data_IF_585136847281
#
_entry.id   IF_585136847281
#
_cell.length_a   1.000
_cell.length_b   1.000
_cell.length_c   1.000
_cell.angle_alpha   90.00
_cell.angle_beta   90.00
_cell.angle_gamma   90.00
#
_symmetry.space_group_name_H-M   'P 1'
#
loop_
_entity.id
_entity.type
_entity.pdbx_description
1 polymer ?
#
# COMPACT_ATOMS: atom_id res chain seq x y z
N UNK A 1 -8.67 -19.51 0.64
CA UNK A 1 -8.19 -19.48 -0.36
C UNK A 1 -7.13 -18.39 -0.63
N UNK A 2 -6.23 -18.46 -1.56
CA UNK A 2 -5.51 -17.45 -1.56
C UNK A 2 -6.24 -15.52 -1.94
N UNK A 3 -7.37 -16.06 -2.74
CA UNK A 3 -8.77 -14.87 -2.71
C UNK A 3 -9.06 -14.33 -1.69
N UNK A 4 -9.57 -15.26 -0.72
CA UNK A 4 -10.16 -15.06 0.61
C UNK A 4 -9.04 -14.08 1.22
N UNK A 5 -7.68 -14.68 1.63
CA UNK A 5 -7.17 -14.18 2.22
C UNK A 5 -6.68 -12.55 1.57
N UNK A 6 -6.49 -12.85 0.31
CA UNK A 6 -6.42 -11.07 -0.19
C UNK A 6 -7.40 -10.23 0.29
N UNK A 7 -8.27 -11.12 -0.30
CA UNK A 7 -9.95 -10.26 0.38
C UNK A 7 -9.45 -9.23 1.91
N UNK A 8 -9.33 -10.05 2.33
CA UNK A 8 -9.87 -10.07 4.19
C UNK A 8 -8.37 -8.87 4.39
N UNK A 9 -7.35 -9.18 3.91
CA UNK A 9 -6.42 -8.41 3.91
C UNK A 9 -6.53 -7.17 3.40
N UNK A 10 -7.30 -7.05 2.37
CA UNK A 10 -7.59 -5.40 1.27
C UNK A 10 -8.63 -5.03 2.11
N UNK A 11 -9.42 -5.91 2.78
CA UNK A 11 -10.52 -4.92 3.59
C UNK A 11 -9.47 -4.22 5.15
N UNK A 12 -8.74 -4.87 5.77
CA UNK A 12 -7.67 -4.58 6.69
C UNK A 12 -7.00 -3.81 6.44
N UNK A 13 -6.62 -3.33 5.00
CA UNK A 13 -5.89 -2.44 4.69
C UNK A 13 -6.52 -0.79 4.56
N UNK A 14 -7.71 -1.27 4.19
CA UNK A 14 -8.37 0.39 3.36
C UNK A 14 -9.06 0.33 4.88
N UNK A 15 -9.75 -0.09 5.76
CA UNK A 15 -9.75 0.47 7.45
C UNK A 15 -9.23 0.59 8.03
N UNK A 16 -7.99 0.78 8.04
CA UNK A 16 -6.25 0.85 8.74
C UNK A 16 -5.99 2.39 7.79
N UNK A 17 -6.06 2.55 6.70
CA UNK A 17 -5.68 3.67 5.85
C UNK A 17 -6.62 4.77 5.99
N UNK A 18 -8.01 4.53 6.53
CA UNK A 18 -9.06 5.35 6.87
C UNK A 18 -8.83 5.63 8.21
N UNK A 19 -8.38 4.70 9.25
CA UNK A 19 -7.55 4.84 10.76
C UNK A 19 -6.89 6.06 10.27
N UNK A 20 -5.97 6.29 9.77
CA UNK A 20 -4.83 7.22 9.43
C UNK A 20 -4.66 8.55 9.02
N UNK A 21 -6.32 8.42 8.64
CA UNK A 21 -6.40 9.78 8.13
C UNK A 21 -6.94 10.55 8.91
N UNK A 22 -7.57 10.31 10.17
CA UNK A 22 -8.07 10.90 11.49
C UNK A 22 -6.93 11.45 12.22
N UNK A 23 -6.24 11.23 12.46
CA UNK A 23 -4.83 12.06 13.20
C UNK A 23 -5.26 12.27 14.66
N UNK A 24 -5.85 11.32 15.54
CA UNK A 24 -6.30 11.44 16.61
C UNK A 24 -5.16 11.36 17.61
N UNK A 25 -5.14 12.20 18.43
CA UNK A 25 -3.65 12.22 19.57
C UNK A 25 -3.88 10.84 20.41
N UNK A 26 -2.56 10.00 20.40
CA UNK A 26 -2.82 8.77 21.38
C UNK A 26 -3.27 7.53 20.75
N UNK A 27 -4.47 7.70 20.00
CA UNK A 27 -4.74 6.36 18.94
C UNK A 27 -4.25 5.93 17.77
N UNK A 28 -3.01 7.32 17.15
CA UNK A 28 -2.97 6.54 15.96
C UNK A 28 -1.87 5.79 15.98
N UNK A 29 -1.83 5.27 17.23
CA UNK A 29 -1.02 3.98 17.40
C UNK A 29 -1.09 2.43 17.11
N UNK A 30 -2.69 2.91 16.84
CA UNK A 30 -3.45 1.56 17.20
C UNK A 30 -3.47 1.27 14.90
N UNK A 31 -3.64 2.52 14.29
CA UNK A 31 -3.73 2.07 12.62
C UNK A 31 -2.35 1.73 12.34
N UNK A 32 -1.33 2.26 13.07
CA UNK A 32 0.07 2.06 12.69
C UNK A 32 0.61 0.61 13.01
N UNK A 33 -0.39 0.18 14.47
CA UNK A 33 0.19 -1.56 14.67
C UNK A 33 -0.90 -2.57 13.56
N UNK A 34 -1.92 -1.83 13.15
CA UNK A 34 -2.64 -2.40 12.22
C UNK A 34 -1.65 -2.89 10.26
N UNK A 35 -0.92 -1.01 9.97
CA UNK A 35 0.01 -1.16 9.28
C UNK A 35 0.50 -2.46 9.01
N UNK A 36 1.66 -2.58 10.37
CA UNK A 36 2.31 -3.56 10.85
C UNK A 36 1.66 -5.17 10.31
N UNK A 37 1.09 -5.36 11.06
CA UNK A 37 -0.08 -6.55 10.80
C UNK A 37 0.37 -6.72 9.44
N UNK A 38 -0.73 -5.64 9.11
CA UNK A 38 -0.66 -5.77 7.28
C UNK A 38 0.21 -5.92 6.31
N UNK A 39 1.52 -5.35 6.93
CA UNK A 39 2.80 -5.61 6.11
C UNK A 39 2.89 -7.38 6.57
N UNK A 40 3.27 -7.69 8.04
CA UNK A 40 3.52 -8.76 8.10
C UNK A 40 2.79 -10.13 7.29
N UNK A 41 1.17 -10.03 7.12
CA UNK A 41 0.52 -10.59 6.92
C UNK A 41 0.53 -10.82 5.15
N UNK A 42 1.08 -9.45 4.19
CA UNK A 42 1.74 -9.73 3.25
C UNK A 42 2.66 -10.64 3.14
N UNK A 43 3.59 -10.18 3.49
CA UNK A 43 5.28 -10.88 3.57
C UNK A 43 4.73 -12.41 4.05
N UNK A 44 4.23 -12.67 5.04
CA UNK A 44 4.02 -14.55 4.91
C UNK A 44 2.71 -14.53 3.63
N UNK A 45 1.76 -14.30 3.29
CA UNK A 45 1.13 -14.99 2.26
C UNK A 45 1.84 -14.78 0.85
N UNK A 46 2.37 -13.54 0.79
CA UNK A 46 3.53 -13.91 -0.38
C UNK A 46 4.43 -14.93 -0.53
N UNK A 47 5.40 -15.05 0.49
CA UNK A 47 6.16 -16.49 0.43
C UNK A 47 5.54 -17.26 0.54
N UNK A 48 4.18 -17.67 1.68
CA UNK A 48 3.54 -19.52 1.66
C UNK A 48 2.86 -19.73 0.50
N UNK A 49 2.12 -19.08 -0.71
CA UNK A 49 1.83 -19.18 -1.60
C UNK A 49 2.72 -19.36 -3.33
N UNK A 50 3.98 -18.39 -2.86
CA UNK A 50 4.69 -18.62 -3.67
C UNK A 50 5.49 -20.03 -3.86
N UNK A 51 6.17 -20.11 -1.96
CA UNK A 51 6.11 -21.37 -2.25
C UNK A 51 5.77 -22.89 -2.03
N UNK A 52 4.64 -22.62 -2.52
CA UNK A 52 3.37 -24.20 -2.47
C UNK A 52 3.67 -24.26 -4.18
N UNK A 53 3.79 -23.10 -4.81
CA UNK A 53 3.57 -23.56 -6.38
C UNK A 53 5.39 -23.40 -6.87
N UNK A 54 6.46 -23.36 -6.26
CA UNK A 54 8.03 -23.27 -7.07
C UNK A 54 8.53 -24.30 -6.11
N UNK A 55 8.85 -25.30 -7.03
CA UNK A 55 9.80 -26.62 -6.74
C UNK A 55 11.22 -26.23 -6.34
N UNK A 56 11.64 -26.80 -5.16
CA UNK A 56 12.39 -26.94 -4.11
C UNK A 56 14.23 -25.84 -4.32
N UNK A 57 14.49 -26.64 -5.91
CA UNK A 57 15.35 -25.91 -6.50
C UNK A 57 15.53 -24.50 -6.74
N UNK A 58 14.38 -23.95 -6.84
CA UNK A 58 13.93 -22.44 -7.75
C UNK A 58 13.66 -21.67 -6.09
N UNK A 59 13.10 -22.34 -4.77
CA UNK A 59 12.73 -21.69 -4.33
C UNK A 59 13.55 -20.25 -3.32
N UNK A 60 14.85 -20.35 -3.55
CA UNK A 60 16.04 -19.60 -3.15
C UNK A 60 15.33 -17.77 -3.99
N UNK A 61 15.92 -18.69 -5.26
CA UNK A 61 15.73 -17.61 -6.54
C UNK A 61 14.33 -16.61 -6.43
N UNK A 62 13.07 -17.41 -6.54
CA UNK A 62 11.95 -16.97 -6.02
C UNK A 62 11.59 -15.78 -5.18
N UNK A 63 11.74 -16.35 -4.12
CA UNK A 63 12.39 -15.44 -2.17
C UNK A 63 13.27 -14.47 -3.02
N UNK A 64 13.96 -14.03 -3.55
CA UNK A 64 15.02 -13.35 -4.29
C UNK A 64 14.37 -12.44 -5.09
N UNK A 65 13.98 -12.65 -5.65
CA UNK A 65 12.90 -12.03 -6.75
C UNK A 65 11.83 -10.91 -5.89
N UNK A 66 11.44 -12.04 -5.07
CA UNK A 66 9.82 -11.46 -4.26
C UNK A 66 10.93 -10.11 -3.60
N UNK A 67 11.48 -10.37 -2.66
CA UNK A 67 12.72 -9.13 -2.14
C UNK A 67 12.66 -7.87 -2.75
N UNK A 68 13.56 -8.46 -3.88
CA UNK A 68 14.04 -7.33 -5.07
C UNK A 68 12.65 -6.48 -5.59
N UNK A 69 11.68 -7.04 -6.07
CA UNK A 69 9.82 -6.35 -6.54
C UNK A 69 9.52 -5.88 -5.40
N UNK A 70 9.55 -6.39 -4.53
CA UNK A 70 9.35 -5.31 -2.78
C UNK A 70 10.56 -4.14 -2.88
N UNK A 71 11.56 -4.09 -2.79
CA UNK A 71 12.32 -2.95 -2.57
C UNK A 71 12.14 -2.03 -3.70
N UNK A 72 11.95 -2.25 -4.60
CA UNK A 72 11.97 -1.51 -6.11
C UNK A 72 10.37 -0.65 -6.17
N UNK A 73 9.03 -1.47 -5.40
CA UNK A 73 8.06 -1.13 -4.81
C UNK A 73 8.23 -0.22 -3.83
N UNK A 74 8.53 -0.37 -3.44
CA UNK A 74 9.14 0.89 -1.60
C UNK A 74 9.67 1.98 -2.35
N UNK A 75 11.00 1.77 -3.34
CA UNK A 75 12.07 3.12 -3.80
C UNK A 75 10.64 3.93 -4.82
N UNK A 76 10.10 3.53 -5.63
CA UNK A 76 9.11 4.01 -6.24
C UNK A 76 7.83 4.70 -5.62
N UNK A 77 7.17 4.26 -4.32
CA UNK A 77 6.45 4.63 -3.73
C UNK A 77 6.73 5.63 -3.01
N UNK A 78 8.06 5.77 -2.19
CA UNK A 78 8.83 6.86 -1.62
C UNK A 78 9.04 8.04 -2.74
N UNK A 79 9.42 7.56 -3.40
CA UNK A 79 9.79 9.22 -4.99
C UNK A 79 7.87 9.45 -4.65
N UNK A 80 6.85 9.03 -5.55
CA UNK A 80 6.07 9.36 -5.71
C UNK A 80 5.29 10.12 -3.95
N UNK A 81 5.56 9.58 -3.01
CA UNK A 81 5.23 10.59 -1.89
C UNK A 81 5.80 11.88 -1.51
N UNK A 82 7.05 11.60 -1.87
CA UNK A 82 8.03 12.89 -1.90
C UNK A 82 7.65 13.94 -3.43
N UNK A 83 7.17 13.55 -4.11
CA UNK A 83 6.67 14.32 -4.66
C UNK A 83 4.70 14.86 -4.78
N UNK A 84 4.35 13.99 -3.96
CA UNK A 84 3.03 14.35 -2.98
C UNK A 84 3.18 15.17 -2.20
N UNK A 85 4.24 15.50 -1.51
CA UNK A 85 4.81 16.30 -0.22
C UNK A 85 5.39 17.85 -1.15
N UNK A 86 5.89 17.63 -2.03
CA UNK A 86 6.09 18.71 -2.45
C UNK A 86 4.53 19.44 -3.46
N UNK A 87 4.02 18.33 -4.03
CA UNK A 87 2.84 19.21 -4.52
C UNK A 87 1.65 20.09 -3.81
N UNK A 88 1.43 19.27 -2.55
CA UNK A 88 0.60 19.49 -1.59
C UNK A 88 1.05 21.16 -0.85
N UNK A 89 2.30 21.10 -0.38
CA UNK A 89 3.29 21.90 0.49
C UNK A 89 3.36 23.37 -0.78
N UNK A 90 3.45 22.88 -2.06
CA UNK A 90 3.24 23.94 -2.96
C UNK A 90 1.74 25.03 -3.12
N UNK A 91 0.52 23.92 -3.24
CA UNK A 91 -0.52 24.12 -3.02
C UNK A 91 -0.72 24.83 -2.10
N UNK A 92 -0.70 24.61 -0.57
CA UNK A 92 -0.80 25.28 0.88
C UNK A 92 -0.06 26.56 1.39
N UNK A 93 0.92 26.87 0.26
CA UNK A 93 1.68 27.83 -0.08
C UNK A 93 1.26 29.48 -0.34
N UNK A 94 0.53 28.54 -1.64
CA UNK A 94 -0.24 29.68 -2.29
C UNK A 94 -1.83 29.90 -1.62
N UNK A 95 -2.00 28.94 -1.56
CA UNK A 95 -3.70 29.61 -0.88
C UNK A 95 -3.78 30.09 1.07
N UNK A 96 -2.12 29.79 1.68
CA UNK A 96 -2.02 30.36 3.00
C UNK A 96 -0.46 31.19 2.76
N UNK A 97 -0.37 32.33 2.14
CA UNK A 97 0.71 32.87 2.45
C UNK A 97 1.68 33.74 3.73
N UNK A 98 0.44 33.61 4.86
CA UNK A 98 0.92 34.18 6.22
C UNK A 98 1.42 32.66 6.98
N UNK A 99 1.31 31.58 6.31
CA UNK A 99 1.36 30.41 6.86
C UNK A 99 2.71 30.14 7.89
N UNK A 100 3.47 30.20 8.59
CA UNK A 100 5.07 29.40 8.72
C UNK A 100 5.67 28.24 8.16
N UNK A 101 6.48 27.83 7.52
CA UNK A 101 7.43 27.05 6.93
C UNK A 101 6.91 25.42 7.73
N UNK A 102 7.06 25.47 9.10
CA UNK A 102 6.60 24.21 9.87
C UNK A 102 5.10 23.95 10.07
N UNK A 103 4.12 25.16 10.20
CA UNK A 103 2.44 24.52 9.62
C UNK A 103 2.37 24.17 8.39
N UNK A 104 2.81 24.18 7.35
CA UNK A 104 2.80 24.25 6.00
C UNK A 104 3.21 22.39 5.92
N UNK A 105 4.54 22.37 6.73
CA UNK A 105 4.92 21.00 6.12
C UNK A 105 3.91 20.04 6.84
N UNK A 106 3.53 20.22 8.37
CA UNK A 106 2.64 19.52 9.02
C UNK A 106 1.63 19.25 8.53
N UNK A 107 0.59 20.35 7.70
CA UNK A 107 -0.42 20.27 6.90
C UNK A 107 -0.34 19.82 6.06
N UNK A 108 0.82 19.53 5.10
CA UNK A 108 1.21 18.78 3.69
C UNK A 108 1.37 17.14 3.87
N UNK A 109 2.08 17.29 5.39
CA UNK A 109 2.11 16.04 5.61
C UNK A 109 0.89 14.96 5.98
N UNK A 110 -0.15 16.08 6.79
CA UNK A 110 -1.13 15.45 7.11
C UNK A 110 -2.54 14.88 5.97
N UNK A 111 -2.12 16.05 4.58
CA UNK A 111 -2.86 16.01 3.89
C UNK A 111 -2.69 14.82 2.84
N UNK A 112 -1.30 14.39 2.97
CA UNK A 112 -1.14 13.22 2.26
C UNK A 112 -1.28 11.76 2.62
N UNK A 113 -1.86 11.74 3.63
CA UNK A 113 -2.72 10.37 3.85
C UNK A 113 -3.96 10.55 3.53
N UNK A 114 -4.83 11.48 3.19
CA UNK A 114 -6.36 11.59 2.23
C UNK A 114 -6.19 10.93 1.05
N UNK A 115 -4.95 11.22 1.02
CA UNK A 115 -4.84 10.47 -0.56
C UNK A 115 -4.63 8.92 -0.44
N UNK A 116 -3.76 8.24 0.78
CA UNK A 116 -3.91 6.69 0.97
C UNK A 116 -4.69 6.11 0.26
N UNK A 117 -6.51 6.25 1.06
CA UNK A 117 -7.47 5.78 0.91
C UNK A 117 -7.64 4.92 -0.69
N UNK A 118 -7.15 6.42 -1.22
CA UNK A 118 -7.91 6.70 -2.85
C UNK A 118 -6.92 5.72 -3.62
N UNK A 119 -5.60 6.21 -3.29
CA UNK A 119 -4.32 5.31 -4.17
C UNK A 119 -5.00 3.87 -4.14
N UNK A 120 -4.67 3.12 -2.81
CA UNK A 120 -5.19 2.04 -2.46
C UNK A 120 -6.53 1.24 -2.87
N UNK A 121 -7.42 2.19 -3.17
CA UNK A 121 -8.69 1.11 -3.92
C UNK A 121 -8.48 1.58 -5.39
N UNK A 122 -8.11 2.35 -5.79
CA UNK A 122 -7.62 2.20 -7.28
C UNK A 122 -6.68 1.63 -8.14
N UNK A 123 -5.62 1.59 -7.09
CA UNK A 123 -4.67 0.38 -7.76
C UNK A 123 -5.05 -0.96 -7.14
N UNK A 124 -5.84 -1.06 -5.91
CA UNK A 124 -5.97 -2.43 -5.98
C UNK A 124 -7.23 -2.63 -6.67
N UNK A 125 -8.39 -2.09 -7.25
CA UNK A 125 -9.35 -2.72 -8.13
C UNK A 125 -8.59 -2.93 -9.51
N UNK A 126 -7.86 -2.22 -9.85
CA UNK A 126 -7.02 -2.47 -11.12
C UNK A 126 -6.15 -3.79 -11.23
N UNK A 127 -5.38 -3.79 -10.13
CA UNK A 127 -4.52 -5.30 -10.01
C UNK A 127 -6.16 -6.13 -9.57
N UNK A 128 -6.98 -6.42 -8.94
CA UNK A 128 -7.80 -7.58 -8.83
C UNK A 128 -8.88 -7.19 -10.41
N UNK A 129 -9.02 -6.20 -11.07
CA UNK A 129 -9.75 -6.42 -12.20
C UNK A 129 -8.89 -7.47 -13.17
N UNK A 130 -7.32 -6.95 -13.46
CA UNK A 130 -6.21 -7.65 -14.16
C UNK A 130 -6.55 -9.11 -14.06
N UNK A 131 -6.42 -9.58 -12.59
CA UNK A 131 -5.95 -10.33 -12.14
C UNK A 131 -7.64 -11.44 -12.35
N UNK A 132 -8.48 -11.16 -12.47
CA UNK A 132 -9.68 -11.62 -12.37
C UNK A 132 -10.08 -11.88 -13.88
N UNK A 133 -9.52 -11.06 -14.82
CA UNK A 133 -9.26 -11.18 -16.13
C UNK A 133 -8.71 -12.39 -16.62
N UNK A 134 -7.38 -12.23 -15.78
CA UNK A 134 -6.33 -13.80 -16.01
C UNK A 134 -6.86 -15.07 -15.63
N UNK A 135 -7.46 -14.98 -14.39
CA UNK A 135 -8.11 -16.15 -14.00
C UNK A 135 -8.95 -16.53 -15.15
N UNK A 136 -10.09 -15.56 -15.70
CA UNK A 136 -11.18 -16.20 -16.05
C UNK A 136 -10.74 -16.59 -17.59
N UNK A 137 -9.33 -16.12 -17.97
CA UNK A 137 -9.08 -17.01 -19.32
C UNK A 137 -8.35 -18.11 -19.12
N UNK A 138 -7.82 -18.24 -17.93
CA UNK A 138 -7.05 -19.80 -17.41
C UNK A 138 -7.26 -21.04 -17.88
N UNK A 139 -9.40 -20.35 -16.61
CA UNK A 139 -10.20 -21.52 -16.51
C UNK A 139 -11.05 -21.95 -17.90
N UNK A 140 -11.34 -20.95 -19.14
CA UNK A 140 -11.41 -21.24 -20.38
C UNK A 140 -10.89 -21.54 -21.43
N UNK A 141 -9.32 -21.98 -20.40
CA UNK A 141 -8.39 -22.84 -21.53
C UNK A 141 -8.42 -23.91 -21.48
N UNK A 142 -8.71 -24.32 -19.90
CA UNK A 142 -8.99 -25.95 -19.51
C UNK A 142 -9.90 -26.53 -20.05
#
# INVERSE_FOLDING_TARGET
SPAQNCGWLALLTIVTLLGLTGFIPYLGIIPIAMVMIGLMLTAFFTSHYLNEITSSEQRATVLSFKGLAFNLAYGIIGLLFAWLIIYLRADLSGAHPDWSGQLLENQAFKDSFLWMPGYFLVLGAAIALYSARILNKTKASK
#
